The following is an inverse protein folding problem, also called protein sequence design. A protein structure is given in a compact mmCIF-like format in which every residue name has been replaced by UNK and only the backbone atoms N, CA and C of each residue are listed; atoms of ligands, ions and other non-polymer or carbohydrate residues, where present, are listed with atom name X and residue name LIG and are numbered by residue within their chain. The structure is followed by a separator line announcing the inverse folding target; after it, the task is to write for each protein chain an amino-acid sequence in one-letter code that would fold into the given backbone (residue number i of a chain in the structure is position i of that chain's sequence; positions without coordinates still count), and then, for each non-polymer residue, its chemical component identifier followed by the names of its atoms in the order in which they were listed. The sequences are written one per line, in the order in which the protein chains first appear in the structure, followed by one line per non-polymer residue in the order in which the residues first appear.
data_IF_740197505710
#
_entry.id   IF_740197505710
#
_cell.length_a   1.000
_cell.length_b   1.000
_cell.length_c   1.000
_cell.angle_alpha   90.00
_cell.angle_beta   90.00
_cell.angle_gamma   90.00
#
_symmetry.space_group_name_H-M   'P 1'
#
loop_
_entity.id
_entity.type
_entity.pdbx_description
1 polymer ?
#
# COMPACT_ATOMS: atom_id res chain seq x y z
N UNK A 1 -37.95 21.09 17.29
CA UNK A 1 -36.52 21.53 16.77
C UNK A 1 -35.67 20.92 16.76
N UNK A 2 -35.40 21.05 15.15
CA UNK A 2 -34.70 20.31 14.71
C UNK A 2 -33.03 20.28 14.65
N UNK A 3 -32.65 20.29 16.11
CA UNK A 3 -31.20 20.31 16.66
C UNK A 3 -30.18 18.81 15.83
N UNK A 4 -29.09 19.39 15.15
CA UNK A 4 -28.24 18.28 14.92
C UNK A 4 -27.44 17.77 15.66
N UNK A 5 -27.39 16.42 16.37
CA UNK A 5 -26.90 15.64 17.09
C UNK A 5 -25.73 14.63 16.45
N UNK A 6 -24.86 15.10 16.94
CA UNK A 6 -23.61 13.80 16.90
C UNK A 6 -23.49 12.55 16.82
N UNK A 7 -24.23 11.70 16.19
CA UNK A 7 -24.18 10.48 16.52
C UNK A 7 -23.15 9.53 16.81
N UNK A 8 -21.61 9.83 17.16
CA UNK A 8 -20.44 9.15 16.90
C UNK A 8 -18.99 10.25 16.66
N UNK A 9 -18.02 9.67 16.74
CA UNK A 9 -16.62 9.75 15.93
C UNK A 9 -16.29 9.01 14.83
N UNK A 10 -15.84 9.20 14.11
CA UNK A 10 -15.66 7.71 12.78
C UNK A 10 -13.83 8.18 13.66
N UNK A 11 -12.99 7.24 14.79
CA UNK A 11 -12.07 6.80 14.57
C UNK A 11 -10.86 6.09 13.47
N UNK A 12 -10.68 6.65 12.32
CA UNK A 12 -9.88 5.61 11.19
C UNK A 12 -8.96 5.40 11.26
N UNK A 13 -8.42 4.17 11.80
CA UNK A 13 -7.37 3.13 12.61
C UNK A 13 -6.54 2.77 11.07
N UNK A 14 -5.13 2.36 11.00
CA UNK A 14 -5.11 2.23 9.77
C UNK A 14 -4.85 0.40 10.80
N UNK A 15 -5.21 -0.73 10.35
CA UNK A 15 -5.59 -1.74 10.92
C UNK A 15 -4.18 -2.51 10.65
N UNK A 16 -3.54 -2.27 9.57
CA UNK A 16 -2.60 -2.49 9.18
C UNK A 16 -1.62 -1.74 8.35
N UNK A 17 -0.80 -1.20 10.05
CA UNK A 17 0.23 0.09 9.29
C UNK A 17 1.40 -0.57 9.21
N UNK A 18 1.28 -1.15 7.98
CA UNK A 18 2.87 -1.41 7.00
C UNK A 18 3.17 -1.09 5.98
N UNK A 19 4.35 -0.65 6.68
CA UNK A 19 5.70 -0.44 5.27
C UNK A 19 6.42 -1.38 4.52
N UNK A 20 6.63 -1.24 3.51
CA UNK A 20 7.32 -2.27 2.47
C UNK A 20 8.39 -2.46 2.87
N UNK A 21 9.50 -3.59 3.25
CA UNK A 21 10.57 -4.11 3.78
C UNK A 21 11.55 -3.76 2.77
N UNK A 22 11.17 -3.51 1.48
CA UNK A 22 12.45 -3.50 0.57
C UNK A 22 11.70 -2.85 -0.79
N UNK A 23 12.77 -2.72 -1.41
CA UNK A 23 12.70 -1.84 -2.76
C UNK A 23 11.71 -2.87 -3.69
N UNK A 24 12.26 -3.87 -3.59
CA UNK A 24 11.57 -5.17 -4.86
C UNK A 24 9.45 -5.21 -4.33
N UNK A 25 9.47 -4.90 -3.12
CA UNK A 25 8.03 -5.21 -2.47
C UNK A 25 7.19 -3.98 -3.50
N UNK A 26 7.72 -2.75 -3.67
CA UNK A 26 7.85 -1.18 -4.06
C UNK A 26 7.77 -1.35 -5.70
N UNK A 27 8.03 -2.49 -6.61
CA UNK A 27 8.46 -2.29 -7.78
C UNK A 27 7.06 -2.33 -8.67
N UNK A 28 7.00 -1.92 -9.72
CA UNK A 28 5.79 -2.17 -10.90
C UNK A 28 5.74 -3.38 -11.19
N UNK A 29 5.03 -3.74 -11.63
CA UNK A 29 4.26 -5.03 -11.63
C UNK A 29 4.16 -5.64 -13.00
N UNK A 30 4.57 -4.15 -14.47
CA UNK A 30 4.67 -4.07 -15.06
C UNK A 30 6.24 -4.33 -16.04
N UNK A 31 7.09 -3.14 -15.56
CA UNK A 31 8.40 -2.85 -16.00
C UNK A 31 9.38 -2.80 -14.51
N UNK A 32 9.05 -3.94 -13.57
CA UNK A 32 9.71 -4.08 -12.37
C UNK A 32 10.70 -2.46 -11.91
N UNK A 33 10.58 -2.11 -12.13
CA UNK A 33 10.83 -0.81 -11.72
C UNK A 33 10.48 0.08 -9.91
N UNK A 34 11.17 0.12 -9.63
CA UNK A 34 10.67 0.84 -8.57
C UNK A 34 10.01 2.09 -8.54
N UNK A 35 8.73 2.16 -8.13
CA UNK A 35 7.84 3.28 -7.81
C UNK A 35 7.71 3.97 -7.26
N UNK A 36 8.52 3.66 -5.88
CA UNK A 36 9.03 4.50 -4.51
C UNK A 36 10.18 4.40 -4.05
N UNK A 37 10.80 4.96 -3.83
CA UNK A 37 12.12 4.97 -3.19
C UNK A 37 12.22 5.11 -1.68
N UNK A 38 11.76 4.15 -1.34
CA UNK A 38 12.13 3.50 0.23
C UNK A 38 13.08 3.88 0.90
N UNK A 39 14.50 4.35 0.35
CA UNK A 39 15.26 5.33 0.99
C UNK A 39 15.70 6.28 1.39
N UNK A 40 14.58 7.25 0.35
CA UNK A 40 13.80 8.65 0.53
C UNK A 40 13.35 8.43 1.79
N UNK A 41 13.32 9.25 2.87
CA UNK A 41 12.65 9.13 3.90
C UNK A 41 11.09 9.72 4.08
N UNK A 42 11.14 10.11 2.76
CA UNK A 42 10.37 11.44 2.31
C UNK A 42 9.50 10.54 1.80
N UNK A 43 9.07 9.40 0.89
CA UNK A 43 8.84 8.96 0.13
C UNK A 43 7.36 8.95 0.13
N UNK A 44 6.94 8.74 1.25
CA UNK A 44 5.48 8.64 2.13
C UNK A 44 5.47 8.99 3.52
N UNK A 45 4.36 10.35 4.03
CA UNK A 45 4.30 10.52 5.36
C UNK A 45 3.51 9.61 5.92
N UNK A 46 2.06 8.63 5.47
CA UNK A 46 1.50 8.37 5.88
C UNK A 46 1.62 6.83 5.54
N UNK A 47 1.29 5.80 6.67
CA UNK A 47 1.09 4.45 5.81
C UNK A 47 0.27 3.85 5.21
N UNK A 48 -0.99 4.84 4.92
CA UNK A 48 -2.39 4.35 4.01
C UNK A 48 -1.98 4.91 2.67
N UNK A 49 -0.71 5.92 2.58
CA UNK A 49 -0.20 6.05 1.13
C UNK A 49 -0.18 4.54 0.45
N UNK A 50 0.57 3.99 1.26
CA UNK A 50 0.90 2.59 0.39
C UNK A 50 0.30 1.70 -0.10
N UNK A 51 -1.13 1.82 0.29
CA UNK A 51 -2.25 1.26 0.23
C UNK A 51 -3.12 2.27 -1.03
N UNK A 52 -2.66 3.04 -1.75
CA UNK A 52 -3.31 3.82 -3.02
C UNK A 52 -3.15 3.56 -3.97
N UNK A 53 -3.44 3.54 -5.51
CA UNK A 53 -3.25 3.51 -6.89
C UNK A 53 -2.15 4.71 -7.01
N UNK A 54 -1.14 3.86 -8.17
CA UNK A 54 0.57 4.68 -8.00
C UNK A 54 0.16 4.98 -9.54
N UNK A 55 0.72 6.12 -10.17
CA UNK A 55 1.19 6.00 -11.67
C UNK A 55 2.68 5.84 -11.22
N UNK A 56 3.40 4.56 -12.27
CA UNK A 56 4.49 4.30 -12.14
C UNK A 56 5.26 4.97 -12.89
N UNK A 57 6.59 5.81 -12.34
CA UNK A 57 7.00 7.08 -13.14
C UNK A 57 8.12 6.52 -14.44
N UNK A 58 8.21 5.32 -14.22
CA UNK A 58 8.82 4.54 -15.76
C UNK A 58 7.65 4.28 -16.95
N UNK A 59 7.63 3.52 -16.67
CA UNK A 59 6.01 2.96 -18.00
C UNK A 59 5.03 3.64 -17.73
N UNK A 60 4.30 4.40 -16.98
CA UNK A 60 3.22 4.98 -17.21
C UNK A 60 1.86 4.11 -16.22
N UNK A 61 1.57 3.61 -16.15
CA UNK A 61 0.90 2.42 -15.83
C UNK A 61 0.60 2.65 -14.34
N UNK A 62 -0.52 2.62 -14.22
CA UNK A 62 -1.18 3.11 -12.75
C UNK A 62 -1.62 1.69 -12.30
N UNK A 63 -1.52 1.80 -11.08
CA UNK A 63 -2.21 0.66 -9.94
C UNK A 63 -1.77 0.65 -8.81
N UNK A 64 -2.18 -0.85 -7.97
CA UNK A 64 -1.64 -0.79 -6.80
C UNK A 64 -0.33 -1.59 -6.35
N UNK A 65 0.35 -0.99 -6.61
CA UNK A 65 2.16 -1.21 -6.71
C UNK A 65 3.06 -1.45 -5.68
N UNK A 66 2.29 -1.03 -4.24
CA UNK A 66 2.85 -1.46 -2.88
C UNK A 66 1.86 -2.92 -2.40
N UNK A 67 0.52 -3.14 -2.91
CA UNK A 67 -0.06 -4.19 -2.75
C UNK A 67 0.18 -5.98 -3.48
N UNK A 68 0.12 -6.95 -2.61
CA UNK A 68 0.68 -8.10 -3.77
C UNK A 68 -1.01 -9.16 -3.79
N UNK A 69 -1.63 -9.14 -5.09
CA UNK A 69 -2.09 -9.98 -4.77
C UNK A 69 -2.06 -10.83 -4.05
N UNK A 70 -3.06 -12.05 -3.47
CA UNK A 70 -2.86 -13.06 -2.43
C UNK A 70 -2.11 -14.28 -2.90
N UNK A 71 -2.66 -14.41 -4.42
CA UNK A 71 -1.77 -15.79 -5.39
C UNK A 71 -0.52 -15.09 -5.50
N UNK A 72 -0.24 -14.13 -4.76
CA UNK A 72 1.22 -13.94 -5.11
C UNK A 72 1.82 -14.99 -4.00
N UNK A 73 1.40 -15.32 -3.03
CA UNK A 73 2.19 -15.93 -1.83
C UNK A 73 1.54 -17.26 -1.62
N UNK A 74 3.36 -18.31 -1.77
CA UNK A 74 2.70 -19.61 -1.87
C UNK A 74 2.39 -20.12 -0.41
N UNK A 75 1.32 -20.63 -0.11
CA UNK A 75 1.32 -21.49 1.46
C UNK A 75 2.07 -22.66 1.07
N UNK A 76 3.40 -22.60 2.15
CA UNK A 76 3.86 -23.56 2.56
C UNK A 76 3.30 -24.64 3.19
N UNK A 77 3.10 -25.51 2.42
CA UNK A 77 1.66 -27.21 3.28
C UNK A 77 2.74 -27.58 4.48
N UNK A 78 2.32 -27.11 5.46
CA UNK A 78 3.05 -28.14 6.65
C UNK A 78 3.09 -29.38 6.26
N UNK A 79 4.29 -30.14 5.38
CA UNK A 79 4.43 -31.40 5.68
C UNK A 79 5.33 -32.23 4.54
N UNK A 80 6.26 -31.82 4.62
CA UNK A 80 7.68 -32.72 3.79
C UNK A 80 8.56 -32.47 5.54
#
# INVERSE_FOLDING_TARGET
DGTTHQLGTLYTYDIFAASPCCQNRVACQNCAKPVVNLEQESSFQFFSEYSQALKCPHCGVSGYHCIKPLSSFETLSPGR
#
